data_IF_769252027886
#
_entry.id   IF_769252027886
#
_cell.length_a   1.000
_cell.length_b   1.000
_cell.length_c   1.000
_cell.angle_alpha   90.00
_cell.angle_beta   90.00
_cell.angle_gamma   90.00
#
_symmetry.space_group_name_H-M   'P 1'
#
loop_
_entity.id
_entity.type
_entity.pdbx_description
1 polymer ?
#
# COMPACT_ATOMS: atom_id res chain seq x y z
N UNK A 1 -20.12 14.30 54.86
CA UNK A 1 -20.38 12.82 55.13
C UNK A 1 -19.74 12.03 54.29
N UNK A 2 -19.13 10.77 54.18
CA UNK A 2 -17.79 10.55 55.11
C UNK A 2 -16.95 9.76 54.23
N UNK A 3 -15.38 10.36 54.15
CA UNK A 3 -14.50 9.98 54.36
C UNK A 3 -13.96 8.72 54.34
N UNK A 4 -13.14 8.17 53.56
CA UNK A 4 -12.59 7.18 53.24
C UNK A 4 -10.92 7.29 53.44
N UNK A 5 -10.37 7.28 55.25
CA UNK A 5 -9.61 7.05 55.38
C UNK A 5 -8.04 7.30 54.63
N UNK A 6 -7.08 8.40 55.08
CA UNK A 6 -5.97 8.86 55.18
C UNK A 6 -5.12 6.83 55.75
N UNK A 7 -4.29 6.41 54.25
CA UNK A 7 -3.58 5.85 54.95
C UNK A 7 -2.19 6.59 55.84
N UNK A 8 -2.20 6.50 57.09
CA UNK A 8 -1.17 7.04 58.20
C UNK A 8 0.35 6.14 57.54
N UNK A 9 1.21 6.40 57.12
CA UNK A 9 2.41 5.80 56.50
C UNK A 9 3.14 6.02 57.96
N UNK A 10 3.57 5.28 58.71
CA UNK A 10 3.86 4.98 60.13
C UNK A 10 5.66 5.11 59.97
N UNK A 11 6.00 6.40 60.26
CA UNK A 11 7.62 6.72 60.33
C UNK A 11 8.41 5.51 61.07
N UNK A 12 8.53 4.69 60.73
CA UNK A 12 9.73 3.26 61.68
C UNK A 12 11.14 4.15 61.02
N UNK A 13 11.57 5.19 62.07
CA UNK A 13 12.73 5.52 61.75
C UNK A 13 14.14 4.54 62.56
N UNK A 14 14.39 3.24 61.29
CA UNK A 14 15.36 3.03 61.13
C UNK A 14 16.34 3.40 61.25
N UNK A 15 17.32 3.46 62.18
CA UNK A 15 18.49 3.99 62.24
C UNK A 15 19.53 2.73 61.08
N UNK A 16 19.79 3.16 59.91
CA UNK A 16 20.71 2.95 59.19
C UNK A 16 22.14 3.12 59.11
N UNK A 17 23.27 2.37 59.89
CA UNK A 17 24.68 1.87 59.65
C UNK A 17 24.82 2.15 58.73
N UNK A 18 25.27 3.18 58.74
CA UNK A 18 26.70 4.04 57.40
C UNK A 18 27.34 3.18 57.15
N UNK A 19 27.26 1.82 56.64
CA UNK A 19 28.37 1.51 55.98
C UNK A 19 28.37 1.98 54.67
N UNK A 20 29.53 2.28 53.96
CA UNK A 20 30.23 2.96 52.48
C UNK A 20 29.47 1.59 51.54
N UNK A 21 28.15 1.93 51.11
CA UNK A 21 27.93 1.00 50.36
C UNK A 21 27.76 1.69 48.99
N UNK A 22 28.99 1.48 48.04
CA UNK A 22 28.81 1.87 47.07
C UNK A 22 27.31 2.08 46.26
N UNK A 23 27.45 3.70 45.77
CA UNK A 23 26.29 3.40 45.34
C UNK A 23 26.02 3.37 44.20
N UNK A 24 24.75 2.59 43.80
CA UNK A 24 24.06 1.54 42.26
C UNK A 24 23.95 2.81 41.25
N UNK A 25 23.06 2.05 40.57
CA UNK A 25 22.57 2.43 39.35
C UNK A 25 21.43 2.79 39.83
N UNK A 26 20.88 2.35 40.07
CA UNK A 26 19.17 2.52 40.69
C UNK A 26 19.12 3.50 41.61
N UNK A 27 20.13 3.87 42.49
CA UNK A 27 20.38 5.00 43.09
C UNK A 27 20.28 6.62 42.53
N UNK A 28 21.49 5.88 41.42
CA UNK A 28 21.56 6.95 40.83
C UNK A 28 20.47 7.70 39.73
N UNK A 29 20.25 6.39 39.21
CA UNK A 29 18.87 6.94 38.24
C UNK A 29 17.59 7.58 38.50
N UNK A 30 17.20 7.39 40.30
CA UNK A 30 16.64 8.09 40.96
C UNK A 30 17.25 9.84 41.42
N UNK A 31 18.28 9.65 41.31
CA UNK A 31 19.13 11.01 41.43
C UNK A 31 19.63 11.83 40.50
N UNK A 32 19.42 12.06 39.12
CA UNK A 32 20.30 12.04 38.35
C UNK A 32 21.16 13.31 38.25
N UNK A 33 20.96 14.16 39.41
CA UNK A 33 22.02 15.44 39.60
C UNK A 33 23.08 15.06 40.75
N UNK A 34 22.75 13.79 41.31
CA UNK A 34 24.08 12.88 41.75
C UNK A 34 24.87 12.27 40.92
N UNK A 35 24.29 11.71 39.42
CA UNK A 35 24.66 10.82 38.94
C UNK A 35 25.65 11.95 37.81
N UNK A 36 24.96 12.95 37.53
CA UNK A 36 26.14 13.87 36.55
C UNK A 36 27.11 14.56 37.62
N UNK A 37 26.97 14.67 39.17
CA UNK A 37 28.29 15.14 39.96
C UNK A 37 29.34 14.06 40.26
N UNK A 38 28.95 12.85 40.30
CA UNK A 38 29.47 11.57 39.94
C UNK A 38 30.50 11.33 39.15
N UNK A 39 29.69 11.94 37.57
CA UNK A 39 30.23 11.93 36.75
C UNK A 39 31.18 12.94 36.49
N UNK A 40 31.04 13.88 36.69
CA UNK A 40 32.11 15.43 36.46
C UNK A 40 33.62 14.95 37.80
N UNK A 41 32.97 13.79 38.75
CA UNK A 41 34.09 13.83 39.72
C UNK A 41 35.36 12.65 38.89
N UNK A 42 34.15 11.72 38.62
CA UNK A 42 35.03 10.52 37.60
C UNK A 42 35.81 10.93 36.37
N UNK A 43 34.84 12.29 35.99
CA UNK A 43 36.03 12.37 34.52
C UNK A 43 37.40 13.50 34.85
N UNK A 44 37.27 13.93 36.12
CA UNK A 44 38.35 14.66 36.37
C UNK A 44 39.42 13.62 37.16
N UNK A 45 38.87 12.46 37.73
CA UNK A 45 39.87 11.64 38.00
C UNK A 45 40.49 11.10 36.90
N UNK A 46 39.54 11.01 35.90
CA UNK A 46 40.34 10.35 34.49
C UNK A 46 41.01 11.25 33.90
N UNK A 47 40.79 12.74 33.68
CA UNK A 47 41.71 13.59 33.08
C UNK A 47 42.96 13.58 33.54
N UNK A 48 42.88 13.59 35.28
CA UNK A 48 44.21 13.67 35.90
C UNK A 48 45.28 12.68 35.50
N UNK A 49 44.51 11.47 35.67
CA UNK A 49 45.35 9.95 35.44
C UNK A 49 45.83 9.89 33.59
N UNK A 50 44.85 10.76 32.76
CA UNK A 50 45.04 10.57 31.58
C UNK A 50 46.52 11.45 31.44
N UNK A 51 46.35 13.27 31.96
CA UNK A 51 46.80 14.03 31.66
C UNK A 51 48.66 13.68 32.80
N UNK A 52 48.54 12.95 33.55
CA UNK A 52 49.88 12.27 33.87
C UNK A 52 50.67 10.89 33.59
N UNK A 53 49.89 10.07 32.29
CA UNK A 53 49.93 8.87 31.50
C UNK A 53 50.25 7.68 32.83
N UNK A 54 49.11 8.14 33.75
CA UNK A 54 49.16 6.88 34.89
C UNK A 54 48.02 6.14 34.26
N UNK A 55 48.69 4.99 33.71
CA UNK A 55 47.72 4.38 33.01
C UNK A 55 46.76 2.77 34.20
N UNK A 56 47.66 2.79 35.14
CA UNK A 56 46.97 2.34 36.64
C UNK A 56 45.85 3.32 36.84
N UNK A 57 46.09 4.49 36.95
CA UNK A 57 45.11 4.85 37.37
C UNK A 57 43.68 5.72 36.49
N UNK A 58 43.94 5.45 35.34
CA UNK A 58 43.40 5.12 34.52
C UNK A 58 41.87 4.07 34.26
N UNK A 59 42.88 3.01 34.49
CA UNK A 59 42.32 1.48 35.10
C UNK A 59 41.09 1.74 36.04
N UNK A 60 41.37 1.97 37.10
CA UNK A 60 41.00 2.35 38.29
C UNK A 60 39.42 3.27 37.95
N UNK A 61 39.31 4.08 36.95
CA UNK A 61 38.56 5.16 37.19
C UNK A 61 37.43 4.45 36.37
N UNK A 62 37.71 3.81 35.32
CA UNK A 62 36.94 2.55 34.16
C UNK A 62 36.60 1.50 34.59
N UNK A 63 37.21 1.06 35.89
CA UNK A 63 36.67 -0.50 36.61
C UNK A 63 35.82 0.45 37.75
N UNK A 64 35.55 1.47 38.33
CA UNK A 64 34.95 2.34 39.34
C UNK A 64 33.76 2.12 39.22
N UNK A 65 33.33 1.21 40.16
CA UNK A 65 31.36 0.40 40.13
C UNK A 65 30.84 2.14 39.98
N UNK A 66 30.89 2.62 40.43
CA UNK A 66 30.08 3.88 41.23
C UNK A 66 30.34 4.58 39.48
N UNK A 67 31.37 5.22 39.10
CA UNK A 67 31.51 5.80 37.72
C UNK A 67 30.54 5.35 36.79
N UNK A 68 30.81 3.80 36.71
CA UNK A 68 30.23 3.21 35.60
C UNK A 68 28.88 3.03 36.28
N UNK A 69 27.75 2.66 37.41
CA UNK A 69 26.70 3.22 38.02
C UNK A 69 26.15 4.53 37.21
N UNK A 70 26.71 5.66 37.65
CA UNK A 70 26.45 7.05 36.93
C UNK A 70 26.42 7.39 35.90
N UNK A 71 27.35 6.69 34.99
CA UNK A 71 27.18 6.37 33.62
C UNK A 71 26.06 6.00 33.02
N UNK A 72 25.75 5.16 33.54
CA UNK A 72 24.57 4.11 32.74
C UNK A 72 23.22 4.32 33.31
N UNK A 73 23.23 5.09 34.20
CA UNK A 73 21.91 5.88 35.04
C UNK A 73 21.56 7.22 33.98
N UNK A 74 22.94 7.85 33.52
CA UNK A 74 22.82 9.39 32.91
C UNK A 74 22.26 8.82 31.80
N UNK A 75 22.72 8.03 30.85
CA UNK A 75 22.48 7.24 29.41
C UNK A 75 21.26 6.67 29.64
N UNK A 76 20.74 5.77 30.47
CA UNK A 76 19.17 5.19 30.43
C UNK A 76 18.12 6.86 30.94
N UNK A 77 18.40 7.49 31.72
CA UNK A 77 17.69 9.10 31.46
C UNK A 77 17.64 9.30 30.56
N UNK A 78 18.47 10.06 30.13
CA UNK A 78 18.49 10.58 28.61
C UNK A 78 17.61 9.59 27.53
N UNK A 79 18.10 8.41 27.48
CA UNK A 79 17.12 7.30 26.38
C UNK A 79 15.68 7.46 26.90
N UNK A 80 15.31 7.54 28.23
CA UNK A 80 13.91 7.67 28.62
C UNK A 80 12.97 8.72 28.57
N UNK A 81 14.03 9.90 28.81
CA UNK A 81 13.48 10.69 28.57
C UNK A 81 13.57 11.56 26.59
N UNK A 82 13.68 10.95 25.99
CA UNK A 82 14.02 10.64 24.43
C UNK A 82 12.59 10.32 24.28
N UNK A 83 12.76 8.92 24.45
CA UNK A 83 11.40 8.49 24.46
C UNK A 83 10.08 8.80 24.60
N UNK A 84 9.90 9.28 25.73
CA UNK A 84 8.99 10.12 26.34
C UNK A 84 8.81 11.58 25.78
N UNK A 85 9.78 11.74 25.00
CA UNK A 85 8.87 13.06 24.46
C UNK A 85 8.72 12.92 23.00
N UNK A 86 9.29 11.79 22.27
CA UNK A 86 9.03 11.37 21.02
C UNK A 86 7.87 10.54 21.69
N UNK A 87 7.06 9.96 22.42
CA UNK A 87 5.74 9.56 22.54
C UNK A 87 4.74 11.10 22.66
N UNK A 88 5.11 11.91 23.54
CA UNK A 88 4.51 13.01 23.87
C UNK A 88 4.42 13.58 22.30
N UNK A 89 5.41 13.74 21.39
CA UNK A 89 5.29 14.72 20.04
C UNK A 89 4.08 13.94 19.18
N UNK A 90 3.97 12.48 19.86
CA UNK A 90 3.50 11.52 18.79
C UNK A 90 1.76 11.49 19.38
N UNK A 91 1.83 11.70 20.09
CA UNK A 91 0.17 12.15 20.88
C UNK A 91 0.25 13.80 20.60
N UNK A 92 0.22 14.56 20.82
CA UNK A 92 0.20 16.42 20.66
C UNK A 92 -0.19 15.79 18.79
N UNK A 93 0.91 15.13 18.12
CA UNK A 93 0.71 15.38 16.46
C UNK A 93 -1.22 14.54 16.20
N UNK A 94 -1.15 13.56 16.98
CA UNK A 94 -2.28 12.86 16.89
C UNK A 94 -3.75 13.15 16.74
N UNK A 95 -3.66 14.10 18.70
CA UNK A 95 -4.41 15.39 18.95
C UNK A 95 -5.33 16.08 18.01
N UNK A 96 -3.94 17.19 17.13
CA UNK A 96 -4.13 17.84 16.53
C UNK A 96 -4.40 17.24 15.00
N UNK A 97 -4.51 16.19 14.72
CA UNK A 97 -4.86 15.31 13.34
C UNK A 97 -6.34 15.24 13.82
N UNK A 98 -6.81 14.71 15.28
CA UNK A 98 -8.12 14.36 15.20
C UNK A 98 -9.12 15.47 15.65
N UNK A 99 -8.46 16.80 15.96
CA UNK A 99 -8.99 17.84 16.26
C UNK A 99 -9.21 18.42 14.86
N UNK A 100 -8.95 18.42 13.69
CA UNK A 100 -8.52 18.91 12.63
C UNK A 100 -9.60 17.69 11.52
N UNK A 101 -9.37 16.43 11.72
CA UNK A 101 -11.01 15.83 11.20
C UNK A 101 -12.14 16.32 11.74
N UNK A 102 -11.94 16.31 12.79
CA UNK A 102 -13.23 16.60 13.76
C UNK A 102 -14.26 18.07 13.15
N UNK A 103 -13.08 19.19 12.85
CA UNK A 103 -13.77 20.43 11.91
C UNK A 103 -13.79 19.93 11.05
N UNK A 104 -13.14 19.63 9.92
CA UNK A 104 -13.96 18.90 8.37
C UNK A 104 -14.84 18.34 8.38
N UNK A 105 -14.65 17.29 9.39
CA UNK A 105 -16.17 16.27 9.52
C UNK A 105 -17.44 17.55 9.63
N UNK A 106 -17.35 18.53 9.88
CA UNK A 106 -18.29 19.40 10.43
C UNK A 106 -18.31 20.26 9.45
N UNK A 107 -17.62 20.45 8.19
CA UNK A 107 -17.74 21.24 7.51
C UNK A 107 -18.31 20.31 6.58
N UNK A 108 -18.03 19.03 5.96
CA UNK A 108 -18.40 17.76 5.31
C UNK A 108 -19.74 17.71 5.55
N UNK A 109 -20.21 17.88 6.44
CA UNK A 109 -21.63 17.22 7.18
C UNK A 109 -23.09 17.33 5.95
N UNK A 110 -23.34 16.60 5.58
CA UNK A 110 -24.71 16.59 5.09
C UNK A 110 -24.34 16.41 3.60
N UNK A 111 -22.91 16.45 2.84
CA UNK A 111 -22.53 17.00 1.46
C UNK A 111 -22.49 15.09 1.10
N UNK A 112 -22.56 14.80 0.03
CA UNK A 112 -22.45 13.49 -0.61
C UNK A 112 -20.68 13.03 -1.08
N UNK A 113 -20.68 11.63 -1.01
CA UNK A 113 -18.86 12.08 -1.27
C UNK A 113 -18.03 12.54 -2.17
N UNK A 114 -19.65 12.61 -3.44
CA UNK A 114 -18.51 13.43 -4.10
C UNK A 114 -18.28 14.59 -4.51
N UNK A 115 -19.39 15.53 -3.32
CA UNK A 115 -19.37 17.07 -3.14
C UNK A 115 -17.99 17.00 -2.26
N UNK A 116 -17.99 16.26 -1.06
CA UNK A 116 -16.89 16.33 -0.01
C UNK A 116 -15.11 16.08 -0.56
N UNK A 117 -15.16 15.13 -2.06
CA UNK A 117 -14.04 15.06 -3.13
C UNK A 117 -14.12 16.58 -3.46
N UNK A 118 -15.03 17.27 -3.93
CA UNK A 118 -14.82 18.64 -4.25
C UNK A 118 -14.52 19.57 -3.87
N UNK A 119 -14.60 19.59 -2.74
CA UNK A 119 -14.07 20.51 -0.98
C UNK A 119 -12.73 19.74 -0.86
N UNK A 120 -12.30 18.35 -0.90
CA UNK A 120 -10.92 18.53 -0.47
C UNK A 120 -9.88 18.87 -2.06
N UNK A 121 -10.64 18.76 -3.12
CA UNK A 121 -9.99 19.55 -4.18
C UNK A 121 -9.74 21.37 -4.36
N UNK A 122 -10.34 21.67 -3.51
CA UNK A 122 -9.55 23.34 -3.11
C UNK A 122 -8.84 23.44 -2.22
N UNK A 123 -8.42 22.65 -1.76
CA UNK A 123 -7.51 22.86 -0.79
C UNK A 123 -5.76 22.43 -1.08
N UNK A 124 -5.95 23.07 -2.21
CA UNK A 124 -4.86 23.53 -3.35
C UNK A 124 -2.93 22.96 -2.20
N UNK A 125 -3.34 23.74 -0.84
CA UNK A 125 -1.97 23.51 -0.26
C UNK A 125 -1.76 22.04 0.15
N UNK A 126 -2.67 20.90 0.10
CA UNK A 126 -2.40 19.55 0.59
C UNK A 126 -2.70 19.22 -0.43
N UNK A 127 -2.77 19.49 -2.25
CA UNK A 127 -2.41 18.54 -3.01
C UNK A 127 -0.73 18.26 -3.69
N UNK A 128 0.07 19.08 -2.89
CA UNK A 128 1.29 19.28 -3.21
C UNK A 128 2.33 18.53 -3.02
N UNK A 129 2.29 17.27 -3.77
CA UNK A 129 2.96 16.26 -3.08
C UNK A 129 4.48 16.91 -3.14
N UNK A 130 5.42 17.99 -3.49
CA UNK A 130 7.10 18.28 -3.64
C UNK A 130 7.06 18.65 -2.70
N UNK A 131 6.37 18.89 -1.29
CA UNK A 131 6.80 19.58 -0.15
C UNK A 131 7.14 19.06 1.21
N UNK A 132 8.19 18.82 1.56
CA UNK A 132 8.38 17.72 2.42
C UNK A 132 7.91 18.49 3.68
N UNK A 133 7.37 19.48 3.75
CA UNK A 133 6.65 19.95 4.62
C UNK A 133 5.31 19.99 5.18
N UNK A 134 4.62 18.70 3.95
CA UNK A 134 3.28 18.61 4.18
C UNK A 134 2.51 17.68 5.37
N UNK A 135 3.71 16.49 5.31
CA UNK A 135 3.85 15.56 6.20
C UNK A 135 3.70 15.53 7.38
N UNK A 136 4.07 16.72 7.80
CA UNK A 136 4.39 17.04 9.73
C UNK A 136 2.94 18.13 9.75
N UNK A 137 1.81 18.42 8.85
CA UNK A 137 0.64 19.58 8.72
C UNK A 137 -0.49 18.62 9.37
N UNK A 138 -0.92 18.52 10.85
CA UNK A 138 -2.35 18.26 10.59
C UNK A 138 -3.42 18.37 9.98
N UNK A 139 -3.66 19.59 9.24
CA UNK A 139 -4.71 19.39 8.62
C UNK A 139 -4.76 19.31 7.10
N UNK A 140 -3.92 18.75 6.47
CA UNK A 140 -3.39 17.83 5.20
C UNK A 140 -3.38 16.31 5.77
N UNK A 141 -3.10 16.06 6.51
CA UNK A 141 -2.84 14.49 7.26
C UNK A 141 -4.31 13.62 7.72
N UNK A 142 -5.17 14.82 8.26
CA UNK A 142 -6.75 15.23 8.15
C UNK A 142 -7.87 15.03 7.16
N UNK A 143 -7.51 15.98 6.05
CA UNK A 143 -8.32 15.88 4.83
C UNK A 143 -7.62 14.63 3.98
N UNK A 144 -6.82 14.09 4.05
CA UNK A 144 -6.58 13.18 3.05
C UNK A 144 -7.22 11.76 3.48
N UNK A 145 -7.07 11.76 5.27
CA UNK A 145 -7.47 10.35 5.72
C UNK A 145 -9.00 10.49 5.37
N UNK A 146 -9.93 11.23 5.62
CA UNK A 146 -11.08 11.82 5.30
C UNK A 146 -11.41 11.73 3.71
N UNK A 147 -10.58 12.04 2.56
CA UNK A 147 -10.69 12.02 1.31
C UNK A 147 -10.71 10.40 1.25
N UNK A 148 -10.16 9.61 1.20
CA UNK A 148 -9.96 8.21 1.58
C UNK A 148 -10.92 7.44 1.89
N UNK A 149 -11.47 7.87 2.68
CA UNK A 149 -12.82 7.54 2.98
C UNK A 149 -13.89 7.76 2.46
N UNK A 150 -13.84 9.14 2.10
CA UNK A 150 -15.24 9.21 0.74
C UNK A 150 -14.56 8.59 -0.81
N UNK A 151 -13.46 8.57 -0.82
CA UNK A 151 -13.21 7.66 -1.98
C UNK A 151 -13.66 6.13 -1.99
N UNK A 152 -13.34 5.56 -0.84
CA UNK A 152 -13.82 4.37 -0.64
C UNK A 152 -15.77 3.87 -0.58
N UNK A 153 -15.93 5.23 0.12
CA UNK A 153 -17.41 5.27 -0.15
C UNK A 153 -17.89 5.30 -1.17
N UNK A 154 -17.25 6.45 -2.61
CA UNK A 154 -17.89 6.69 -3.61
C UNK A 154 -17.84 5.23 -4.65
N UNK A 155 -16.04 4.58 -4.47
CA UNK A 155 -16.02 3.49 -5.17
C UNK A 155 -17.15 2.47 -4.74
N UNK A 156 -17.38 2.47 -3.17
CA UNK A 156 -18.17 1.16 -2.84
C UNK A 156 -19.93 1.35 -3.67
N UNK A 157 -20.45 2.56 -3.48
CA UNK A 157 -21.83 2.98 -3.99
C UNK A 157 -21.68 3.15 -5.77
N UNK A 158 -20.70 3.48 -5.78
CA UNK A 158 -20.61 2.98 -7.68
C UNK A 158 -20.84 1.78 -8.34
N UNK A 159 -19.59 0.86 -7.66
CA UNK A 159 -19.79 -0.30 -7.63
C UNK A 159 -21.38 -1.45 -7.74
N UNK A 160 -22.42 -0.47 -6.71
CA UNK A 160 -23.76 -1.09 -6.89
C UNK A 160 -24.27 -1.01 -8.44
N UNK A 161 -23.61 -0.21 -9.58
CA UNK A 161 -24.46 -0.17 -10.08
C UNK A 161 -24.02 -1.12 -11.43
N UNK A 162 -24.85 -0.94 -12.44
CA UNK A 162 -24.16 -1.84 -13.68
C UNK A 162 -23.13 -1.47 -14.18
N UNK A 163 -22.27 -2.45 -15.10
CA UNK A 163 -21.03 -1.82 -15.81
C UNK A 163 -21.48 -0.34 -16.83
N UNK A 164 -22.25 -0.95 -17.85
CA UNK A 164 -22.95 0.20 -18.69
C UNK A 164 -23.40 1.78 -17.73
N UNK A 165 -24.23 1.38 -16.97
CA UNK A 165 -24.81 2.51 -15.84
C UNK A 165 -23.33 3.46 -14.96
N UNK A 166 -22.62 2.80 -14.20
CA UNK A 166 -21.15 3.26 -13.93
C UNK A 166 -20.44 3.71 -14.88
N UNK A 167 -20.33 3.16 -16.25
CA UNK A 167 -19.47 3.88 -17.89
C UNK A 167 -20.27 5.23 -17.79
N UNK A 168 -21.62 5.07 -18.00
CA UNK A 168 -22.41 6.20 -18.14
C UNK A 168 -22.02 7.40 -17.44
N UNK A 169 -21.95 7.16 -15.67
CA UNK A 169 -21.88 7.89 -14.75
C UNK A 169 -20.53 8.08 -14.87
N UNK A 170 -19.40 7.46 -14.98
CA UNK A 170 -17.87 8.17 -15.31
C UNK A 170 -17.81 9.01 -16.43
N UNK A 171 -18.39 9.33 -17.48
CA UNK A 171 -18.19 9.70 -19.03
C UNK A 171 -18.95 11.37 -18.21
N UNK A 172 -20.03 11.16 -17.73
CA UNK A 172 -20.41 12.48 -16.95
C UNK A 172 -19.90 13.03 -15.93
N UNK A 173 -18.94 12.32 -15.08
CA UNK A 173 -18.26 13.05 -13.98
C UNK A 173 -17.24 13.54 -15.01
N UNK A 174 -16.08 12.86 -15.81
CA UNK A 174 -14.87 13.04 -16.04
C UNK A 174 -15.45 14.15 -17.14
N UNK A 175 -16.97 14.52 -17.35
CA UNK A 175 -16.70 15.94 -18.63
C UNK A 175 -16.60 17.18 -17.34
N UNK A 176 -16.59 16.87 -16.35
CA UNK A 176 -16.99 18.13 -15.50
C UNK A 176 -15.27 18.48 -14.66
N UNK A 177 -14.77 17.44 -14.36
CA UNK A 177 -13.49 17.72 -13.63
C UNK A 177 -12.36 16.02 -14.05
N UNK A 178 -10.98 16.69 -14.77
CA UNK A 178 -10.31 15.59 -15.37
C UNK A 178 -9.27 14.92 -14.11
N UNK A 179 -9.12 16.11 -13.67
CA UNK A 179 -7.67 16.10 -12.44
C UNK A 179 -7.23 14.90 -12.09
N UNK A 180 -5.70 14.59 -11.74
CA UNK A 180 -6.38 12.87 -10.55
C UNK A 180 -6.85 13.82 -9.15
N UNK A 181 -6.81 12.23 -8.59
CA UNK A 181 -7.77 12.57 -7.07
C UNK A 181 -9.50 13.44 -7.51
N UNK A 182 -9.87 13.33 -8.65
CA UNK A 182 -11.30 14.05 -8.89
C UNK A 182 -12.39 12.82 -8.82
N UNK A 183 -13.49 13.13 -8.83
CA UNK A 183 -14.75 11.87 -9.27
C UNK A 183 -14.40 11.46 -10.23
N UNK A 184 -14.15 11.81 -11.30
CA UNK A 184 -13.82 11.38 -12.69
C UNK A 184 -12.91 9.97 -12.15
N UNK A 185 -11.68 10.36 -11.34
CA UNK A 185 -10.45 9.16 -11.31
C UNK A 185 -11.18 8.46 -10.37
N UNK A 186 -12.30 8.77 -9.39
CA UNK A 186 -12.78 7.61 -8.45
C UNK A 186 -13.77 6.88 -9.36
N UNK A 187 -14.70 7.52 -10.07
CA UNK A 187 -15.32 6.55 -11.10
C UNK A 187 -14.35 5.57 -12.33
N UNK A 188 -13.16 5.86 -12.75
CA UNK A 188 -12.36 5.12 -13.30
C UNK A 188 -12.37 3.78 -12.73
N UNK A 189 -11.89 4.30 -11.18
CA UNK A 189 -11.58 3.20 -10.47
C UNK A 189 -12.82 2.20 -10.20
N UNK A 190 -13.50 2.61 -9.58
CA UNK A 190 -14.81 2.12 -9.70
C UNK A 190 -15.30 1.13 -10.68
N UNK A 191 -15.08 1.38 -11.97
CA UNK A 191 -15.11 0.94 -13.23
C UNK A 191 -14.46 -0.35 -13.79
N UNK A 192 -13.01 0.34 -13.21
CA UNK A 192 -11.91 -0.92 -13.36
C UNK A 192 -12.37 -2.21 -12.29
N UNK A 193 -12.21 -1.38 -11.09
CA UNK A 193 -12.96 -2.68 -9.90
C UNK A 193 -14.03 -3.68 -10.37
N UNK A 194 -14.49 -3.08 -11.13
CA UNK A 194 -16.06 -4.00 -11.22
C UNK A 194 -15.75 -5.23 -12.21
N UNK A 195 -15.34 -4.38 -13.14
CA UNK A 195 -14.80 -5.51 -14.52
C UNK A 195 -14.11 -6.36 -13.62
N UNK A 196 -13.19 -6.10 -12.91
CA UNK A 196 -12.05 -7.62 -12.00
C UNK A 196 -12.84 -7.65 -11.23
N UNK A 197 -13.84 -7.31 -10.86
CA UNK A 197 -14.71 -8.52 -9.70
C UNK A 197 -15.75 -9.41 -10.64
N UNK A 198 -16.21 -8.91 -11.37
CA UNK A 198 -16.98 -9.76 -12.61
C UNK A 198 -16.53 -10.70 -13.62
N UNK A 199 -14.45 -10.24 -13.54
CA UNK A 199 -13.87 -11.76 -14.32
C UNK A 199 -13.40 -12.26 -12.82
N UNK A 200 -13.93 -12.06 -11.84
CA UNK A 200 -12.67 -13.26 -10.82
C UNK A 200 -13.34 -14.38 -11.00
N UNK A 201 -12.46 -15.78 -11.16
CA UNK A 201 -12.90 -16.69 -11.52
C UNK A 201 -14.07 -17.20 -12.75
N UNK A 202 -13.85 -16.31 -13.65
CA UNK A 202 -14.24 -16.37 -15.06
C UNK A 202 -13.80 -17.75 -15.78
N UNK A 203 -14.51 -18.14 -16.45
CA UNK A 203 -13.87 -18.92 -17.30
C UNK A 203 -13.33 -17.68 -18.82
N UNK A 204 -12.68 -18.72 -19.77
CA UNK A 204 -11.48 -18.30 -20.48
C UNK A 204 -12.72 -18.18 -21.81
N UNK A 205 -14.16 -18.30 -22.23
CA UNK A 205 -14.80 -17.94 -22.92
C UNK A 205 -15.96 -16.91 -22.23
N UNK A 206 -16.40 -16.74 -21.22
CA UNK A 206 -16.98 -15.73 -20.78
C UNK A 206 -15.87 -14.19 -20.68
N UNK A 207 -14.45 -14.37 -20.30
CA UNK A 207 -13.68 -13.84 -20.42
C UNK A 207 -13.39 -13.05 -21.30
N UNK A 208 -13.77 -13.74 -22.91
CA UNK A 208 -13.23 -13.12 -24.07
C UNK A 208 -14.94 -12.49 -24.79
N UNK A 209 -16.18 -13.24 -24.21
CA UNK A 209 -17.37 -12.34 -24.84
C UNK A 209 -17.31 -11.28 -23.29
N UNK A 210 -16.92 -10.66 -22.73
CA UNK A 210 -16.62 -9.48 -22.47
C UNK A 210 -15.87 -8.42 -23.05
N UNK A 211 -14.65 -8.81 -23.92
CA UNK A 211 -13.85 -7.80 -24.61
C UNK A 211 -14.50 -6.80 -24.99
N UNK A 212 -15.80 -6.94 -26.03
CA UNK A 212 -16.11 -6.26 -26.42
C UNK A 212 -16.75 -4.66 -25.44
N UNK A 213 -17.26 -5.02 -24.54
CA UNK A 213 -17.10 -4.70 -23.35
C UNK A 213 -16.40 -3.81 -23.21
N UNK A 214 -15.21 -4.30 -22.30
CA UNK A 214 -14.33 -3.81 -21.82
C UNK A 214 -13.13 -3.06 -21.83
N UNK A 215 -12.96 -3.30 -23.40
CA UNK A 215 -12.40 -2.55 -24.39
C UNK A 215 -12.78 -2.13 -25.30
N UNK A 216 -14.13 -1.33 -24.88
CA UNK A 216 -14.70 -0.84 -26.26
C UNK A 216 -13.78 0.44 -26.50
N UNK A 217 -14.19 1.30 -27.56
CA UNK A 217 -13.15 2.33 -28.17
C UNK A 217 -13.10 3.38 -27.49
N UNK A 218 -14.44 3.78 -26.53
CA UNK A 218 -14.60 4.83 -25.40
C UNK A 218 -13.42 4.53 -24.54
N UNK A 219 -13.31 3.53 -23.86
CA UNK A 219 -12.71 3.32 -22.77
C UNK A 219 -11.76 2.69 -23.08
N UNK A 220 -10.87 2.16 -24.15
CA UNK A 220 -9.49 1.30 -24.59
C UNK A 220 -8.22 1.65 -23.89
N UNK A 221 -8.49 2.57 -23.50
CA UNK A 221 -7.33 3.80 -23.15
C UNK A 221 -7.26 3.16 -21.11
N UNK A 222 -8.21 3.03 -20.73
CA UNK A 222 -8.08 3.22 -19.13
C UNK A 222 -8.04 1.76 -18.60
N UNK A 223 -7.99 1.57 -17.54
CA UNK A 223 -7.50 0.58 -16.70
C UNK A 223 -8.49 -0.51 -16.96
N UNK A 224 -9.42 -0.66 -16.99
CA UNK A 224 -10.87 -1.37 -17.16
C UNK A 224 -10.78 -2.58 -18.47
N UNK A 225 -10.23 -2.09 -19.48
CA UNK A 225 -9.10 -3.00 -20.41
C UNK A 225 -7.79 -3.85 -20.45
N UNK A 226 -6.88 -2.80 -19.80
CA UNK A 226 -5.50 -3.37 -19.66
C UNK A 226 -5.51 -3.84 -18.29
N UNK A 227 -5.51 -3.48 -17.31
CA UNK A 227 -5.64 -4.03 -15.65
C UNK A 227 -6.45 -5.18 -15.91
N UNK A 228 -7.90 -5.07 -15.61
CA UNK A 228 -9.17 -5.75 -15.61
C UNK A 228 -9.03 -7.02 -16.78
N UNK A 229 -9.30 -6.45 -17.97
CA UNK A 229 -9.83 -7.54 -18.92
C UNK A 229 -8.89 -8.06 -19.43
N UNK A 230 -7.69 -7.88 -19.87
CA UNK A 230 -6.14 -7.94 -20.93
C UNK A 230 -5.72 -9.05 -19.19
N UNK A 231 -5.67 -8.58 -18.14
CA UNK A 231 -5.26 -9.81 -16.74
C UNK A 231 -5.97 -11.01 -16.68
N UNK A 232 -7.12 -10.72 -16.92
CA UNK A 232 -8.17 -12.23 -16.51
C UNK A 232 -8.14 -12.97 -17.60
N UNK A 233 -7.62 -12.16 -18.92
CA UNK A 233 -7.48 -13.06 -20.70
C UNK A 233 -6.04 -13.72 -20.03
N UNK A 234 -5.16 -12.85 -19.87
CA UNK A 234 -3.51 -13.18 -19.96
C UNK A 234 -3.74 -14.74 -18.79
N UNK A 235 -3.78 -14.48 -17.63
CA UNK A 235 -4.15 -15.47 -16.59
C UNK A 235 -4.66 -16.86 -17.17
N UNK A 236 -6.19 -16.89 -17.39
CA UNK A 236 -6.38 -18.04 -18.21
C UNK A 236 -5.69 -18.33 -19.66
N UNK A 237 -5.66 -17.53 -20.31
CA UNK A 237 -4.87 -17.78 -21.29
C UNK A 237 -3.80 -19.12 -21.14
N UNK A 238 -2.96 -18.18 -20.06
CA UNK A 238 -1.68 -19.18 -20.21
C UNK A 238 -2.03 -20.73 -19.06
N UNK A 239 -2.86 -21.23 -19.14
CA UNK A 239 -3.39 -21.99 -18.15
C UNK A 239 -3.92 -23.15 -19.72
N UNK A 240 -4.48 -22.97 -20.54
CA UNK A 240 -4.43 -23.22 -21.86
C UNK A 240 -3.07 -23.84 -22.62
N UNK A 241 -2.43 -22.64 -22.52
CA UNK A 241 -1.67 -22.77 -23.15
C UNK A 241 -0.38 -23.81 -22.50
N UNK A 242 0.07 -24.03 -21.21
CA UNK A 242 0.49 -25.11 -20.56
C UNK A 242 -0.34 -26.27 -21.02
N UNK A 243 -1.51 -26.03 -21.19
CA UNK A 243 -2.11 -27.42 -21.19
C UNK A 243 -2.01 -28.25 -22.60
N UNK A 244 -1.72 -27.32 -23.51
CA UNK A 244 -1.53 -27.58 -25.22
C UNK A 244 -0.25 -27.76 -25.07
N UNK A 245 0.97 -27.47 -24.31
CA UNK A 245 2.30 -27.66 -24.23
C UNK A 245 2.41 -29.28 -23.67
N UNK A 246 1.41 -29.75 -22.66
CA UNK A 246 1.99 -30.98 -21.86
C UNK A 246 0.93 -31.61 -22.66
N UNK A 247 0.38 -31.19 -23.14
CA UNK A 247 -0.75 -32.71 -23.76
C UNK A 247 -1.03 -32.39 -25.22
N UNK A 248 0.06 -33.31 -25.91
CA UNK A 248 -0.34 -33.64 -27.21
C UNK A 248 -1.71 -33.59 -28.39
N UNK A 249 -2.30 -34.94 -27.46
CA UNK A 249 -3.47 -34.97 -28.46
C UNK A 249 -4.08 -33.76 -28.22
N UNK A 250 -4.60 -33.36 -27.18
CA UNK A 250 -5.24 -31.92 -27.35
C UNK A 250 -5.04 -30.88 -27.79
N UNK A 251 -3.48 -30.56 -28.16
CA UNK A 251 -2.65 -29.42 -28.48
C UNK A 251 -2.67 -29.59 -30.62
N UNK A 252 -2.67 -31.16 -31.00
CA UNK A 252 -3.00 -31.09 -32.48
C UNK A 252 -4.85 -31.06 -32.98
N UNK A 253 -5.36 -31.63 -32.10
CA UNK A 253 -6.49 -31.61 -31.78
C UNK A 253 -7.55 -30.40 -32.19
N UNK A 254 -7.07 -29.40 -31.08
CA UNK A 254 -7.11 -27.89 -31.07
C UNK A 254 -7.02 -27.13 -32.21
N UNK A 255 -5.33 -27.38 -32.00
CA UNK A 255 -4.80 -26.86 -33.73
C UNK A 255 -5.55 -26.71 -34.98
N UNK A 256 -5.26 -28.48 -35.50
CA UNK A 256 -6.11 -28.95 -36.33
C UNK A 256 -7.51 -28.22 -36.68
N UNK A 257 -8.21 -28.32 -35.71
CA UNK A 257 -9.80 -27.39 -35.62
C UNK A 257 -9.35 -25.94 -35.58
N UNK A 258 -9.36 -25.19 -35.57
CA UNK A 258 -8.34 -23.59 -35.77
C UNK A 258 -8.02 -23.46 -37.18
N UNK A 259 -6.87 -24.90 -37.65
CA UNK A 259 -6.82 -24.48 -39.18
C UNK A 259 -8.25 -25.19 -40.07
N UNK A 260 -9.48 -25.81 -39.66
CA UNK A 260 -10.84 -25.76 -40.66
C UNK A 260 -11.71 -24.62 -40.60
N UNK A 261 -11.79 -23.93 -39.08
CA UNK A 261 -12.22 -22.74 -39.30
C UNK A 261 -11.77 -21.79 -39.94
N UNK A 262 -10.39 -21.70 -40.06
CA UNK A 262 -9.71 -20.58 -41.29
C UNK A 262 -9.78 -20.86 -42.89
N UNK A 263 -9.49 -22.26 -43.16
CA UNK A 263 -10.21 -22.80 -44.28
C UNK A 263 -11.79 -22.86 -44.52
N UNK A 264 -12.63 -22.81 -43.87
CA UNK A 264 -13.94 -22.66 -44.20
C UNK A 264 -14.15 -20.99 -44.13
N UNK A 265 -13.86 -20.42 -43.43
CA UNK A 265 -13.95 -18.75 -43.90
C UNK A 265 -12.74 -18.61 -45.22
N UNK A 266 -11.69 -19.36 -45.75
CA UNK A 266 -11.20 -19.09 -47.22
C UNK A 266 -11.95 -19.67 -48.06
N UNK A 267 -12.82 -20.46 -47.82
CA UNK A 267 -13.90 -20.96 -48.93
C UNK A 267 -14.94 -20.27 -49.44
N UNK A 268 -15.51 -19.24 -48.37
CA UNK A 268 -16.73 -18.20 -48.34
C UNK A 268 -16.41 -17.29 -49.10
N UNK A 269 -17.22 -16.88 -50.33
CA UNK A 269 -17.40 -15.61 -51.10
C UNK A 269 -18.08 -14.45 -50.26
N UNK A 270 -16.78 -14.04 -49.25
CA UNK A 270 -16.99 -12.68 -48.86
C UNK A 270 -15.61 -11.79 -49.17
N UNK A 271 -15.79 -10.33 -49.32
CA UNK A 271 -15.16 -9.29 -49.48
C UNK A 271 -13.71 -9.51 -48.67
N UNK A 272 -12.40 -8.73 -49.12
CA UNK A 272 -11.47 -8.64 -48.45
C UNK A 272 -11.72 -8.36 -47.30
N UNK A 273 -12.52 -7.51 -46.58
CA UNK A 273 -12.44 -6.74 -45.85
C UNK A 273 -13.37 -7.36 -44.35
N UNK A 274 -14.14 -8.19 -44.89
CA UNK A 274 -15.00 -9.14 -43.98
C UNK A 274 -14.06 -10.77 -43.46
N UNK A 275 -13.39 -10.68 -44.85
CA UNK A 275 -12.72 -12.43 -44.81
C UNK A 275 -11.70 -12.05 -43.86
N UNK A 276 -10.81 -10.59 -43.64
CA UNK A 276 -9.55 -10.13 -42.96
C UNK A 276 -10.27 -10.48 -41.36
N UNK A 277 -11.42 -9.39 -41.20
CA UNK A 277 -12.26 -9.35 -40.56
C UNK A 277 -12.33 -10.96 -39.53
N UNK A 278 -13.39 -11.43 -40.12
CA UNK A 278 -13.52 -12.77 -39.56
C UNK A 278 -12.08 -14.11 -39.38
N UNK A 279 -10.88 -14.13 -39.93
CA UNK A 279 -9.52 -14.72 -39.78
C UNK A 279 -9.14 -14.62 -38.66
N UNK A 280 -8.88 -12.83 -38.73
CA UNK A 280 -8.25 -11.86 -37.12
C UNK A 280 -9.40 -12.43 -36.15
N UNK A 281 -10.69 -12.08 -36.31
CA UNK A 281 -11.43 -12.73 -34.64
C UNK A 281 -11.04 -14.21 -34.43
N UNK A 282 -11.17 -15.58 -35.62
CA UNK A 282 -9.92 -16.79 -35.04
C UNK A 282 -8.99 -16.77 -34.59
N UNK A 283 -8.14 -15.91 -35.06
CA UNK A 283 -6.94 -16.25 -34.94
C UNK A 283 -6.47 -15.70 -33.36
N UNK A 284 -7.15 -14.44 -33.16
CA UNK A 284 -6.91 -13.83 -31.80
C UNK A 284 -7.35 -14.09 -30.44
N UNK A 285 -8.41 -14.88 -30.89
CA UNK A 285 -9.45 -15.24 -29.94
C UNK A 285 -9.39 -16.78 -29.16
N UNK A 286 -10.52 -17.20 -28.87
CA UNK A 286 -9.64 -18.49 -27.92
C UNK A 286 -10.63 -19.52 -28.60
N UNK A 287 -9.76 -20.78 -29.18
CA UNK A 287 -8.79 -21.63 -28.42
C UNK A 287 -7.74 -20.87 -29.06
N UNK A 288 -7.60 -20.64 -30.73
CA UNK A 288 -6.53 -20.27 -31.46
C UNK A 288 -5.61 -19.34 -31.23
N UNK A 289 -6.08 -18.79 -30.55
CA UNK A 289 -4.57 -17.49 -29.84
C UNK A 289 -3.89 -18.43 -29.06
N UNK A 290 -4.83 -19.29 -27.93
CA UNK A 290 -3.78 -19.90 -26.89
C UNK A 290 -2.93 -21.45 -28.10
N UNK A 291 -3.65 -21.78 -28.39
CA UNK A 291 -2.65 -23.02 -29.39
C UNK A 291 -1.57 -22.20 -30.49
N UNK A 292 -2.10 -21.00 -30.94
CA UNK A 292 -0.28 -20.47 -31.78
C UNK A 292 0.59 -20.25 -30.67
N UNK A 293 0.28 -20.21 -29.25
CA UNK A 293 1.04 -19.47 -28.52
C UNK A 293 1.86 -20.78 -28.18
N UNK A 294 1.14 -21.96 -28.07
CA UNK A 294 1.66 -23.13 -27.91
C UNK A 294 2.39 -23.97 -29.07
N UNK A 295 2.22 -23.47 -29.68
CA UNK A 295 2.66 -23.78 -31.07
C UNK A 295 4.28 -23.71 -31.18
N UNK A 296 4.31 -21.45 -31.24
CA UNK A 296 5.73 -21.06 -30.89
C UNK A 296 6.53 -21.98 -29.47
N UNK A 297 5.50 -22.19 -28.47
CA UNK A 297 6.50 -22.49 -26.89
C UNK A 297 7.25 -23.91 -27.24
N UNK A 298 6.20 -24.84 -27.85
CA UNK A 298 6.82 -25.92 -28.42
C UNK A 298 7.64 -26.27 -29.55
N UNK A 299 8.63 -25.17 -29.88
CA UNK A 299 10.04 -24.79 -30.73
C UNK A 299 9.99 -25.10 -32.50
N UNK A 300 8.20 -24.82 -32.40
CA UNK A 300 7.61 -25.37 -33.91
C UNK A 300 7.61 -23.74 -35.24
N UNK A 301 8.38 -22.97 -34.25
CA UNK A 301 8.41 -21.30 -35.34
C UNK A 301 6.74 -20.63 -35.45
N UNK A 302 6.64 -20.15 -36.14
CA UNK A 302 5.44 -19.26 -36.46
C UNK A 302 4.50 -19.92 -37.28
N UNK A 303 3.32 -19.88 -36.49
CA UNK A 303 2.18 -21.03 -37.08
C UNK A 303 1.30 -19.64 -38.13
N UNK A 304 0.91 -19.96 -39.51
CA UNK A 304 0.17 -19.09 -39.97
C UNK A 304 -1.32 -19.96 -39.88
N UNK A 305 -1.50 -21.43 -39.08
CA UNK A 305 -2.80 -22.34 -39.35
C UNK A 305 -2.87 -22.58 -41.26
N UNK A 306 -1.82 -22.72 -41.47
CA UNK A 306 -2.05 -22.82 -43.24
C UNK A 306 -2.17 -24.87 -43.60
N UNK A 307 -1.75 -25.40 -42.54
CA UNK A 307 -1.36 -26.76 -42.62
C UNK A 307 -1.97 -27.29 -41.26
N UNK A 308 -2.35 -28.36 -41.43
CA UNK A 308 -2.82 -29.33 -40.31
C UNK A 308 -1.24 -30.00 -39.50
N UNK A 309 -1.37 -30.73 -38.34
CA UNK A 309 0.07 -31.18 -37.89
C UNK A 309 -0.88 -32.70 -37.95
N UNK A 310 0.25 -33.91 -38.39
CA UNK A 310 -0.06 -35.06 -38.24
C UNK A 310 0.43 -35.65 -37.26
N UNK A 311 -0.56 -36.82 -36.82
CA UNK A 311 -0.18 -37.25 -35.72
C UNK A 311 1.05 -38.41 -35.36
#
# INVERSE_FOLDING_TARGET
MKALKAVVFVLTTTLVLVGCDKKNEEYFLNNIDAANKKMEQCNKAFNKAFMANDEKGIKKVEEDTECRAAETAIKKDKKLKYELEKKRKEEEKKQAIESEMSTINKQLMGLSWNDSVNEYLKVEECQNRLTFTQRENPKCEAWKTIYNEKVDEGIKELKQLSFDELKLKMQSLCKLDKRTNSNCSIAQKALEEKAADELTNADIQTIEAKKSLYCADDIAQLSVCRSSWEKAWENESNKFVKLYIENNAEFINTYNSCVNKLQEIKSQELDWQEKNKLELSIKDGYPCSQVKEAYLKRGMGYSRFDKKIEE
#
